data_IF_498579236195
#
_entry.id   IF_498579236195
#
_cell.length_a   1.000
_cell.length_b   1.000
_cell.length_c   1.000
_cell.angle_alpha   90.00
_cell.angle_beta   90.00
_cell.angle_gamma   90.00
#
_symmetry.space_group_name_H-M   'P 1'
#
loop_
_entity.id
_entity.type
_entity.pdbx_description
1 polymer ?
#
# COMPACT_ATOMS: atom_id res chain seq x y z
N UNK A 1 -9.61 17.51 13.25
CA UNK A 1 -9.72 18.36 12.03
C UNK A 1 -10.58 19.21 12.14
N UNK A 2 -10.36 20.41 11.41
CA UNK A 2 -11.54 21.13 11.90
C UNK A 2 -12.13 20.93 10.47
N UNK A 3 -13.85 21.05 10.65
CA UNK A 3 -14.48 20.48 9.60
C UNK A 3 -14.35 21.88 8.50
N UNK A 4 -15.03 22.92 8.81
CA UNK A 4 -14.74 24.08 7.24
C UNK A 4 -13.39 23.80 7.26
N UNK A 5 -11.68 23.99 7.63
CA UNK A 5 -10.74 23.82 6.80
C UNK A 5 -10.67 22.94 6.05
N UNK A 6 -11.09 21.55 6.36
CA UNK A 6 -11.18 20.54 5.67
C UNK A 6 -11.54 20.53 4.27
N UNK A 7 -13.24 21.27 4.08
CA UNK A 7 -13.85 21.18 3.25
C UNK A 7 -13.76 22.68 2.10
N UNK A 8 -12.49 23.34 2.47
CA UNK A 8 -11.65 24.27 1.88
C UNK A 8 -10.88 23.98 1.71
N UNK A 9 -10.22 23.16 1.78
CA UNK A 9 -8.86 22.03 0.83
C UNK A 9 -9.39 21.24 0.07
N UNK A 10 -10.06 20.90 0.57
CA UNK A 10 -10.76 19.45 -0.51
C UNK A 10 -11.57 20.67 -1.80
N UNK A 11 -12.06 21.74 -1.26
CA UNK A 11 -12.26 22.25 -2.55
C UNK A 11 -11.47 22.79 -3.24
N UNK A 12 -10.32 23.67 -2.61
CA UNK A 12 -9.02 23.85 -3.41
C UNK A 12 -8.32 22.83 -4.47
N UNK A 13 -7.92 21.41 -3.44
CA UNK A 13 -7.57 20.49 -4.71
C UNK A 13 -8.52 19.89 -5.30
N UNK A 14 -9.80 20.41 -5.66
CA UNK A 14 -10.66 20.31 -6.84
C UNK A 14 -10.36 21.21 -7.87
N UNK A 15 -10.21 22.09 -6.95
CA UNK A 15 -9.70 23.55 -8.07
C UNK A 15 -8.12 22.92 -8.96
N UNK A 16 -7.41 22.65 -8.29
CA UNK A 16 -6.52 22.01 -8.52
C UNK A 16 -6.50 21.34 -9.64
N UNK A 17 -7.06 20.32 -9.75
CA UNK A 17 -7.29 19.12 -10.61
C UNK A 17 -8.72 19.56 -11.98
N UNK A 18 -8.38 20.85 -11.92
CA UNK A 18 -9.10 21.98 -13.12
C UNK A 18 -8.34 22.60 -13.76
N UNK A 19 -7.13 23.07 -13.37
CA UNK A 19 -6.13 23.67 -14.34
C UNK A 19 -5.23 22.94 -15.58
N UNK A 20 -4.81 23.77 -16.36
CA UNK A 20 -4.57 23.15 -17.62
C UNK A 20 -3.02 22.75 -17.40
N UNK A 21 -2.71 21.14 -18.27
CA UNK A 21 -1.25 21.18 -17.89
C UNK A 21 -0.14 22.11 -17.25
N UNK A 22 -0.03 22.83 -18.44
CA UNK A 22 0.75 23.73 -18.15
C UNK A 22 1.03 24.44 -16.70
N UNK A 23 0.28 24.79 -16.42
CA UNK A 23 -0.01 25.53 -14.94
C UNK A 23 -0.06 24.38 -13.45
N UNK A 24 -0.29 23.06 -14.18
CA UNK A 24 -0.13 22.07 -13.25
C UNK A 24 1.86 21.95 -13.11
N UNK A 25 2.06 21.95 -14.18
CA UNK A 25 3.65 21.58 -14.06
C UNK A 25 4.23 22.59 -13.45
N UNK A 26 4.00 23.70 -13.55
CA UNK A 26 4.70 25.40 -13.05
C UNK A 26 4.01 25.20 -11.23
N UNK A 27 3.18 24.68 -11.12
CA UNK A 27 2.37 24.47 -9.45
C UNK A 27 3.38 23.15 -9.06
N UNK A 28 3.60 21.89 -9.79
CA UNK A 28 4.39 20.81 -9.12
C UNK A 28 5.63 21.28 -8.87
N UNK A 29 6.24 22.07 -10.07
CA UNK A 29 7.76 22.52 -10.00
C UNK A 29 7.82 23.54 -8.77
N UNK A 30 7.21 24.56 -8.91
CA UNK A 30 7.48 25.41 -7.40
C UNK A 30 7.56 24.24 -5.91
N UNK A 31 6.41 23.78 -5.96
CA UNK A 31 6.37 23.04 -4.71
C UNK A 31 7.70 21.82 -4.47
N UNK A 32 8.04 21.37 -5.88
CA UNK A 32 9.73 20.47 -5.83
C UNK A 32 10.57 21.32 -5.31
N UNK A 33 10.98 22.78 -5.93
CA UNK A 33 11.73 23.80 -5.17
C UNK A 33 12.23 23.80 -3.58
N UNK A 34 10.36 24.24 -3.75
CA UNK A 34 10.10 24.33 -1.80
C UNK A 34 10.50 23.18 -1.06
N UNK A 35 10.27 22.12 -1.49
CA UNK A 35 10.95 20.52 -0.59
C UNK A 35 12.31 20.34 -0.83
N UNK A 36 13.33 20.65 -2.23
CA UNK A 36 14.53 20.99 -1.97
C UNK A 36 15.24 21.81 -1.47
N UNK A 37 14.96 23.40 -1.29
CA UNK A 37 15.64 23.93 -0.63
C UNK A 37 15.35 23.97 0.95
N UNK A 38 13.86 23.00 1.45
CA UNK A 38 13.74 22.77 2.88
C UNK A 38 14.83 21.45 3.32
N UNK A 39 14.54 20.44 2.38
CA UNK A 39 15.31 19.40 2.84
C UNK A 39 17.15 19.98 3.01
N UNK A 40 17.59 20.54 1.81
CA UNK A 40 18.77 21.42 2.27
C UNK A 40 19.05 21.96 3.33
N UNK A 41 18.16 22.96 3.81
CA UNK A 41 18.38 23.51 5.00
C UNK A 41 18.27 22.53 6.34
N UNK A 42 17.24 21.94 6.43
CA UNK A 42 16.69 21.27 7.94
C UNK A 42 17.18 19.53 7.61
N UNK A 43 17.45 19.10 6.65
CA UNK A 43 17.89 17.03 6.36
C UNK A 43 19.27 17.68 6.88
N UNK A 44 20.57 17.44 7.48
CA UNK A 44 21.89 16.97 7.08
C UNK A 44 22.50 15.80 6.22
N UNK A 45 21.53 14.81 6.09
CA UNK A 45 21.57 13.61 4.96
C UNK A 45 21.81 14.66 3.79
N UNK A 46 20.79 15.26 3.35
CA UNK A 46 20.26 15.61 1.85
C UNK A 46 21.50 16.98 1.78
N UNK A 47 21.63 17.64 2.53
CA UNK A 47 22.67 18.64 2.64
C UNK A 47 23.93 17.85 2.17
N UNK A 48 24.18 17.21 2.96
CA UNK A 48 25.94 16.47 2.91
C UNK A 48 26.39 15.41 1.66
N UNK A 49 24.62 14.98 1.16
CA UNK A 49 24.60 14.46 -0.14
C UNK A 49 24.75 15.24 -1.64
N UNK A 50 23.93 16.19 -1.24
CA UNK A 50 23.84 17.36 -2.47
C UNK A 50 25.19 17.46 -2.74
N UNK A 51 25.87 18.38 -1.32
CA UNK A 51 27.52 18.84 -1.40
C UNK A 51 28.52 17.68 -2.22
N UNK A 52 27.97 16.77 -1.66
CA UNK A 52 28.82 15.56 -2.29
C UNK A 52 29.06 15.37 -3.97
N UNK A 53 27.52 15.39 -4.28
CA UNK A 53 28.05 14.84 -6.21
C UNK A 53 27.58 16.64 -6.51
N UNK A 54 28.12 17.29 -5.73
CA UNK A 54 28.66 18.84 -6.61
C UNK A 54 27.21 20.09 -6.78
N UNK A 55 26.48 19.44 -5.68
CA UNK A 55 25.31 20.64 -6.13
C UNK A 55 25.58 21.73 -4.83
N UNK A 56 25.61 22.78 -5.15
CA UNK A 56 25.53 23.63 -4.19
C UNK A 56 23.73 24.68 -4.03
N UNK A 57 23.51 25.58 -3.27
CA UNK A 57 22.23 25.81 -2.48
C UNK A 57 21.89 26.80 -4.30
N UNK A 58 22.16 27.41 -4.64
CA UNK A 58 21.91 27.93 -5.76
C UNK A 58 21.49 27.76 -7.20
N UNK A 59 21.83 26.39 -7.25
CA UNK A 59 21.75 25.18 -8.25
C UNK A 59 20.13 24.62 -7.66
N UNK A 60 20.20 24.37 -6.62
CA UNK A 60 18.19 24.11 -6.54
C UNK A 60 16.92 24.48 -6.78
N UNK A 61 17.45 25.65 -7.38
CA UNK A 61 15.84 26.12 -8.29
C UNK A 61 16.28 25.70 -9.93
N UNK A 62 17.14 25.86 -10.37
CA UNK A 62 17.36 25.76 -11.67
C UNK A 62 17.46 24.12 -12.35
N UNK A 63 18.45 23.43 -11.18
CA UNK A 63 19.16 21.71 -11.55
C UNK A 63 17.87 20.50 -11.58
N UNK A 64 18.11 19.95 -12.91
CA UNK A 64 16.64 19.28 -13.58
C UNK A 64 16.90 18.03 -12.20
N UNK A 65 15.52 17.55 -11.37
CA UNK A 65 15.63 16.34 -10.80
C UNK A 65 16.67 15.57 -10.78
N UNK A 66 16.09 14.99 -12.09
CA UNK A 66 17.33 13.73 -12.30
C UNK A 66 18.81 13.88 -12.43
N UNK A 67 19.36 15.06 -11.78
CA UNK A 67 20.72 15.22 -11.29
C UNK A 67 21.24 15.13 -10.11
N UNK A 68 20.48 14.99 -8.65
CA UNK A 68 20.19 14.47 -7.77
C UNK A 68 20.29 13.04 -7.54
N UNK A 69 20.78 13.16 -6.06
CA UNK A 69 21.54 11.64 -6.23
C UNK A 69 19.88 11.10 -5.35
N UNK A 70 19.61 9.61 -5.70
CA UNK A 70 18.50 8.70 -5.64
C UNK A 70 18.95 7.99 -3.90
N UNK A 71 17.91 7.97 -3.28
CA UNK A 71 17.81 7.13 -2.07
C UNK A 71 17.14 5.51 -2.35
N UNK A 72 17.30 4.60 -2.02
CA UNK A 72 16.60 3.34 -1.66
C UNK A 72 16.12 3.21 -0.22
N UNK A 73 15.69 1.74 0.00
CA UNK A 73 15.52 1.37 1.32
C UNK A 73 16.34 1.05 2.63
N UNK A 74 17.14 0.66 1.53
CA UNK A 74 18.70 0.35 2.25
C UNK A 74 19.28 2.00 3.02
N UNK A 75 19.43 2.32 2.26
CA UNK A 75 19.84 3.75 2.12
C UNK A 75 19.00 4.78 3.39
N UNK A 76 17.95 4.68 2.92
CA UNK A 76 16.89 5.02 3.94
C UNK A 76 17.08 4.35 5.66
N UNK A 77 17.21 3.35 5.56
CA UNK A 77 16.94 2.80 6.59
C UNK A 77 18.81 2.91 7.78
N UNK A 78 19.62 2.77 6.45
CA UNK A 78 21.01 3.04 7.38
C UNK A 78 21.32 4.86 7.89
N UNK A 79 20.26 5.53 7.26
CA UNK A 79 20.59 6.93 7.61
C UNK A 79 19.36 7.53 7.40
N UNK A 80 18.39 6.90 8.36
CA UNK A 80 17.16 7.40 8.96
C UNK A 80 17.15 8.55 9.56
N UNK A 81 17.80 8.47 11.12
CA UNK A 81 17.97 9.29 11.79
C UNK A 81 18.50 11.03 11.34
N UNK A 82 19.23 11.13 9.94
CA UNK A 82 19.79 12.06 9.18
C UNK A 82 18.66 12.47 8.11
N UNK A 83 17.63 11.90 8.06
CA UNK A 83 17.09 11.99 6.44
C UNK A 83 15.62 12.60 7.47
N UNK A 84 15.39 12.45 8.60
CA UNK A 84 14.19 13.01 9.37
C UNK A 84 14.79 14.51 10.11
N UNK A 85 13.55 15.20 9.77
CA UNK A 85 14.24 16.65 9.87
C UNK A 85 13.63 16.87 11.48
N UNK A 86 12.32 16.22 12.07
CA UNK A 86 12.36 16.36 13.47
C UNK A 86 13.68 15.49 14.29
N UNK A 87 14.35 16.35 15.64
CA UNK A 87 15.63 15.73 16.30
C UNK A 87 15.00 14.81 17.18
N UNK A 88 13.37 14.59 17.57
CA UNK A 88 12.93 13.84 18.63
C UNK A 88 12.62 12.70 17.94
N UNK A 89 12.80 12.15 17.33
CA UNK A 89 12.45 11.33 15.96
C UNK A 89 13.78 10.07 15.71
N UNK A 90 13.82 8.81 16.11
CA UNK A 90 14.70 7.85 15.93
C UNK A 90 14.18 6.37 15.74
N UNK A 91 14.90 5.64 14.64
CA UNK A 91 14.34 4.64 13.76
C UNK A 91 14.59 3.43 14.92
N UNK A 92 15.31 3.71 15.98
CA UNK A 92 15.23 2.38 17.22
C UNK A 92 13.93 2.30 18.26
N UNK A 93 13.02 4.04 18.04
CA UNK A 93 12.55 4.01 19.01
C UNK A 93 11.10 4.00 18.68
N UNK A 94 10.93 4.02 16.94
CA UNK A 94 10.22 3.75 16.15
C UNK A 94 9.56 2.32 16.11
N UNK A 95 11.09 1.89 15.99
CA UNK A 95 10.59 0.23 15.90
C UNK A 95 10.13 -0.50 17.06
N UNK A 96 10.43 0.19 18.56
CA UNK A 96 10.23 -0.37 19.72
C UNK A 96 8.79 0.22 19.63
N UNK A 97 8.53 1.34 19.33
CA UNK A 97 6.50 1.90 19.32
C UNK A 97 5.84 0.86 18.57
N UNK A 98 6.46 0.02 17.24
CA UNK A 98 5.93 -0.43 16.42
C UNK A 98 5.48 -1.40 17.27
N UNK A 99 6.49 -2.33 17.60
CA UNK A 99 6.84 -3.58 18.35
C UNK A 99 5.79 -3.44 19.58
N UNK A 100 5.22 -2.35 20.10
CA UNK A 100 4.66 -2.53 21.10
C UNK A 100 3.20 -2.35 20.61
N UNK A 101 2.73 -3.59 20.24
CA UNK A 101 1.40 -3.98 19.82
C UNK A 101 0.28 -3.46 20.42
N UNK A 102 -0.25 -1.87 20.59
CA UNK A 102 -1.40 -1.65 20.88
C UNK A 102 -2.80 -1.30 19.91
N UNK A 103 -3.52 -2.11 20.05
CA UNK A 103 -4.95 -2.07 19.51
C UNK A 103 -4.82 -0.36 19.17
N UNK A 104 -4.58 0.70 19.67
CA UNK A 104 -4.93 1.80 19.74
C UNK A 104 -3.76 2.77 18.74
N UNK A 105 -4.38 3.18 18.09
CA UNK A 105 -3.79 3.90 16.51
C UNK A 105 -3.06 4.65 16.96
N UNK A 106 -2.58 5.48 18.09
CA UNK A 106 -2.10 6.77 18.74
C UNK A 106 -1.25 6.92 17.45
N UNK A 107 -0.94 8.30 17.51
CA UNK A 107 0.14 9.14 17.17
C UNK A 107 1.58 8.78 17.89
N UNK A 108 2.67 8.78 17.68
CA UNK A 108 3.64 8.52 18.04
C UNK A 108 4.14 9.65 18.67
N UNK A 109 4.65 9.71 20.30
CA UNK A 109 4.83 10.82 21.26
C UNK A 109 3.47 12.60 20.51
N UNK A 110 2.48 11.40 20.50
CA UNK A 110 1.36 12.57 20.01
C UNK A 110 1.04 13.27 19.14
N UNK A 111 1.91 13.28 17.91
CA UNK A 111 2.27 13.93 17.06
C UNK A 111 2.84 13.68 15.84
N UNK A 112 2.78 12.29 15.54
CA UNK A 112 3.25 11.94 14.53
C UNK A 112 2.67 10.38 13.75
N UNK A 113 2.27 10.54 12.67
CA UNK A 113 1.49 9.36 12.54
C UNK A 113 2.68 8.34 11.95
N UNK A 114 2.52 7.09 12.45
CA UNK A 114 3.63 6.40 11.57
C UNK A 114 3.13 4.90 11.15
N UNK A 115 3.72 4.80 9.25
CA UNK A 115 3.52 4.12 8.90
C UNK A 115 4.81 3.12 8.64
N UNK A 116 4.54 1.83 8.59
CA UNK A 116 5.62 0.98 7.59
C UNK A 116 5.19 -0.10 6.94
N UNK A 117 6.21 -0.33 6.08
CA UNK A 117 5.96 -0.97 5.05
C UNK A 117 5.73 -2.33 4.97
N UNK A 118 5.36 -3.11 4.64
CA UNK A 118 4.94 -4.40 4.73
C UNK A 118 5.99 -5.51 4.70
N UNK A 119 6.94 -4.99 4.36
CA UNK A 119 8.22 -5.43 4.95
C UNK A 119 9.19 -6.66 3.59
N UNK A 120 8.15 -6.75 2.53
CA UNK A 120 7.92 -8.24 1.67
C UNK A 120 9.68 -8.52 1.40
N UNK A 121 11.04 -7.61 1.55
CA UNK A 121 12.43 -7.46 1.47
C UNK A 121 12.68 -7.95 2.93
N UNK A 122 12.17 -8.30 4.17
CA UNK A 122 13.14 -8.59 4.91
C UNK A 122 12.72 -7.30 6.17
N UNK A 123 12.78 -6.20 5.67
CA UNK A 123 12.72 -5.33 6.87
C UNK A 123 12.19 -4.12 6.63
N UNK A 124 10.59 -4.02 7.44
CA UNK A 124 9.43 -2.80 7.18
C UNK A 124 10.87 -1.66 6.89
N UNK A 125 9.82 -0.23 6.21
CA UNK A 125 10.79 0.88 5.58
C UNK A 125 9.75 1.89 6.57
N UNK A 126 10.39 2.82 7.86
CA UNK A 126 9.35 3.44 8.53
C UNK A 126 9.08 4.94 8.00
N UNK A 127 7.64 5.22 7.86
CA UNK A 127 7.53 6.22 7.20
C UNK A 127 6.79 7.16 8.10
N UNK A 128 7.35 8.74 8.57
CA UNK A 128 6.51 9.77 9.18
C UNK A 128 5.50 10.57 8.97
N UNK A 129 4.98 10.75 8.92
CA UNK A 129 3.78 12.25 9.08
C UNK A 129 3.68 12.75 10.18
N UNK A 130 4.11 14.27 10.07
CA UNK A 130 3.45 15.20 11.19
C UNK A 130 1.81 15.08 10.56
N UNK A 131 1.25 16.44 11.59
CA UNK A 131 0.01 16.24 11.59
C UNK A 131 -0.66 17.20 10.14
N UNK A 132 0.49 18.31 9.59
CA UNK A 132 0.54 19.09 8.61
C UNK A 132 0.41 17.99 6.94
N UNK A 133 1.23 17.10 7.55
CA UNK A 133 1.45 15.99 6.14
C UNK A 133 0.14 15.28 5.93
N UNK A 134 -0.28 14.45 7.12
CA UNK A 134 -0.92 13.42 7.79
C UNK A 134 -2.17 14.12 7.12
N UNK A 135 -2.81 15.42 7.22
CA UNK A 135 -3.91 16.03 6.66
C UNK A 135 -3.84 16.39 5.13
N UNK A 136 -2.49 16.45 4.83
CA UNK A 136 -2.41 16.93 3.23
C UNK A 136 -2.67 15.29 2.76
N UNK A 137 -2.20 14.11 2.92
CA UNK A 137 -2.43 12.59 2.79
C UNK A 137 -3.76 13.03 2.87
N UNK A 138 -4.41 12.69 4.09
CA UNK A 138 -5.87 12.36 4.17
C UNK A 138 -6.40 13.05 3.07
N UNK A 139 -6.37 14.19 2.45
CA UNK A 139 -7.28 15.28 1.60
C UNK A 139 -7.15 14.80 0.45
N UNK A 140 -5.89 14.45 -0.32
CA UNK A 140 -5.75 13.98 -1.01
C UNK A 140 -6.74 12.14 -1.62
N UNK A 141 -6.61 11.53 -0.35
CA UNK A 141 -7.64 10.56 -0.17
C UNK A 141 -8.83 10.59 -0.37
N UNK A 142 -9.17 11.35 0.14
CA UNK A 142 -10.57 11.94 0.23
C UNK A 142 -10.95 12.57 -1.49
N UNK A 143 -9.94 13.10 -1.77
CA UNK A 143 -10.61 13.40 -3.37
C UNK A 143 -10.29 12.16 -4.38
N UNK A 144 -9.49 11.43 -3.98
CA UNK A 144 -9.48 10.46 -4.76
C UNK A 144 -10.42 9.25 -4.77
N UNK A 145 -11.32 9.50 -3.54
CA UNK A 145 -12.26 8.48 -3.29
C UNK A 145 -13.69 9.09 -3.73
N UNK A 146 -13.59 10.76 -3.76
CA UNK A 146 -14.75 11.29 -4.40
C UNK A 146 -14.45 11.72 -5.75
N UNK A 147 -13.64 11.33 -6.54
CA UNK A 147 -13.03 11.42 -7.98
C UNK A 147 -14.36 11.01 -8.70
N UNK A 148 -14.69 12.23 -9.44
CA UNK A 148 -15.95 12.65 -10.96
C UNK A 148 -17.25 12.47 -10.17
N UNK A 149 -16.88 12.61 -8.03
CA UNK A 149 -18.34 13.21 -7.56
C UNK A 149 -18.67 14.08 -7.80
N UNK A 150 -20.43 14.21 -8.44
CA UNK A 150 -20.26 16.12 -8.03
C UNK A 150 -20.93 16.21 -6.19
N UNK A 151 -20.63 17.70 -6.52
CA UNK A 151 -20.46 18.37 -5.33
C UNK A 151 -22.13 18.40 -4.71
N UNK A 152 -23.67 18.11 -5.20
CA UNK A 152 -24.82 17.63 -4.67
C UNK A 152 -24.48 16.25 -4.24
N UNK A 153 -23.95 15.44 -4.98
CA UNK A 153 -23.85 13.49 -4.98
C UNK A 153 -23.06 13.56 -3.61
N UNK A 154 -21.73 14.63 -3.50
CA UNK A 154 -20.94 14.19 -2.13
C UNK A 154 -22.10 14.46 -0.79
N UNK A 155 -22.48 15.76 -0.91
CA UNK A 155 -23.85 15.97 0.45
C UNK A 155 -24.60 15.52 0.66
N UNK A 156 -25.47 14.80 -0.69
CA UNK A 156 -26.14 13.58 -0.51
C UNK A 156 -25.52 12.07 0.28
N UNK A 157 -24.52 11.90 -0.09
CA UNK A 157 -23.90 10.83 0.48
C UNK A 157 -23.30 10.94 2.02
N UNK A 158 -22.81 12.46 2.39
CA UNK A 158 -23.00 12.68 3.74
C UNK A 158 -23.64 12.87 4.57
N UNK A 159 -24.76 13.39 4.14
CA UNK A 159 -26.51 13.33 4.54
C UNK A 159 -26.81 11.97 5.58
N UNK A 160 -26.65 10.90 4.04
CA UNK A 160 -26.98 9.66 4.63
C UNK A 160 -26.05 8.65 5.76
N UNK A 161 -25.17 9.52 6.30
CA UNK A 161 -24.12 9.13 7.20
C UNK A 161 -23.39 7.60 6.41
N UNK A 162 -22.50 7.70 6.03
CA UNK A 162 -21.51 6.28 5.25
C UNK A 162 -21.27 5.54 6.10
N UNK A 163 -21.63 4.15 5.75
CA UNK A 163 -20.82 3.59 6.35
C UNK A 163 -20.27 2.67 5.86
N UNK A 164 -19.05 2.61 6.17
CA UNK A 164 -17.44 2.52 5.46
C UNK A 164 -17.02 1.15 5.89
N UNK A 165 -17.00 0.05 4.84
CA UNK A 165 -16.06 -1.42 5.23
C UNK A 165 -14.91 -1.13 4.76
N UNK A 166 -13.69 -1.31 5.66
CA UNK A 166 -12.02 -1.31 4.93
C UNK A 166 -12.30 -2.62 5.24
N UNK A 167 -11.75 -3.68 4.11
CA UNK A 167 -11.29 -5.20 4.10
C UNK A 167 -9.83 -4.63 3.81
N UNK A 168 -8.90 -5.42 5.03
CA UNK A 168 -7.57 -5.81 4.40
C UNK A 168 -6.87 -5.82 5.60
N UNK A 169 -5.73 -6.11 5.57
CA UNK A 169 -4.54 -6.76 6.48
C UNK A 169 -4.77 -5.13 7.56
N UNK A 170 -5.64 -5.57 8.92
CA UNK A 170 -6.12 -4.47 9.04
C UNK A 170 -4.81 -4.54 11.07
N UNK A 171 -3.91 -5.43 11.23
CA UNK A 171 -3.16 -6.08 12.11
C UNK A 171 -1.76 -4.75 11.78
N UNK A 172 -1.43 -4.21 12.72
CA UNK A 172 -0.30 -3.01 12.65
C UNK A 172 -0.91 -1.71 11.98
N UNK A 173 0.76 -1.29 11.95
CA UNK A 173 0.60 0.33 11.62
C UNK A 173 0.46 0.33 9.54
N UNK A 174 -0.55 -0.40 8.63
CA UNK A 174 -0.46 0.02 7.57
C UNK A 174 -1.31 0.84 7.54
N UNK A 175 -0.79 1.84 6.52
CA UNK A 175 -1.08 2.85 6.10
C UNK A 175 -2.73 3.37 5.51
N UNK A 176 -3.20 2.33 5.40
CA UNK A 176 -4.23 2.28 4.59
C UNK A 176 -5.54 2.56 5.42
N UNK A 177 -5.30 1.14 6.65
CA UNK A 177 -6.22 1.21 7.63
C UNK A 177 -5.90 2.25 9.01
N UNK A 178 -4.69 2.96 8.88
CA UNK A 178 -4.62 4.23 9.88
C UNK A 178 -5.13 5.13 8.74
N UNK A 179 -5.02 5.35 8.15
CA UNK A 179 -5.70 6.55 6.85
C UNK A 179 -7.15 6.77 6.90
N UNK A 180 -7.78 5.38 6.60
CA UNK A 180 -9.31 4.80 6.60
C UNK A 180 -9.93 5.47 8.62
N UNK A 181 -9.40 5.00 9.16
CA UNK A 181 -9.94 5.57 10.65
C UNK A 181 -9.50 6.95 10.15
N UNK A 182 -8.68 7.89 10.46
CA UNK A 182 -8.51 9.16 10.59
C UNK A 182 -9.62 9.95 9.69
N UNK A 183 -8.89 10.19 8.70
CA UNK A 183 -10.36 10.25 7.37
C UNK A 183 -11.56 10.31 7.98
N UNK A 184 -12.09 9.24 8.03
CA UNK A 184 -13.85 9.17 8.63
C UNK A 184 -14.37 9.90 9.43
N UNK A 185 -13.12 9.85 10.78
CA UNK A 185 -13.97 10.07 11.98
C UNK A 185 -13.88 11.57 11.68
N UNK A 186 -13.60 12.74 10.71
CA UNK A 186 -14.07 14.17 10.64
C UNK A 186 -15.20 14.34 9.90
N UNK A 187 -16.24 12.99 9.38
CA UNK A 187 -17.17 13.15 8.54
C UNK A 187 -18.28 12.51 8.76
N UNK A 188 -18.74 12.21 10.18
CA UNK A 188 -19.66 11.48 10.89
C UNK A 188 -19.98 9.98 10.20
N UNK A 189 -19.36 10.00 9.26
CA UNK A 189 -19.43 8.56 9.04
C UNK A 189 -18.98 7.35 9.81
N UNK A 190 -19.96 6.11 10.31
CA UNK A 190 -20.01 4.98 10.52
C UNK A 190 -18.61 4.17 9.90
N UNK A 191 -17.74 3.48 10.48
CA UNK A 191 -16.75 2.34 9.96
C UNK A 191 -16.57 0.94 10.85
N UNK A 192 -16.22 0.04 10.14
CA UNK A 192 -16.30 -0.96 9.85
C UNK A 192 -14.85 -1.43 9.45
N UNK A 193 -14.16 -2.21 10.33
CA UNK A 193 -12.52 -3.04 9.68
C UNK A 193 -12.60 -4.60 9.82
N UNK A 194 -12.41 -4.76 8.81
CA UNK A 194 -12.70 -6.57 8.07
C UNK A 194 -11.24 -6.88 7.67
N UNK A 195 -10.32 -7.07 8.79
CA UNK A 195 -9.27 -7.98 8.74
C UNK A 195 -9.47 -9.18 7.59
N UNK A 196 -8.38 -9.53 7.26
CA UNK A 196 -8.43 -10.51 6.02
C UNK A 196 -7.73 -11.67 6.50
N UNK A 197 -7.73 -11.48 7.63
CA UNK A 197 -7.22 -13.02 8.64
C UNK A 197 -9.08 -13.30 9.68
N UNK A 198 -9.73 -13.22 9.50
CA UNK A 198 -10.81 -12.62 9.80
C UNK A 198 -11.44 -14.27 9.15
N UNK A 199 -12.18 -15.16 10.08
CA UNK A 199 -13.12 -16.36 9.17
C UNK A 199 -13.79 -15.71 8.26
N UNK A 200 -14.65 -16.48 7.15
CA UNK A 200 -15.38 -16.23 6.30
C UNK A 200 -16.82 -16.29 7.27
N UNK A 201 -17.65 -16.70 7.83
CA UNK A 201 -18.48 -16.99 7.99
C UNK A 201 -18.83 -15.70 9.19
N UNK A 202 -17.82 -15.31 10.17
CA UNK A 202 -17.34 -14.02 10.23
C UNK A 202 -17.88 -12.45 9.78
N UNK A 203 -17.17 -12.67 8.74
CA UNK A 203 -17.47 -11.88 7.21
C UNK A 203 -18.72 -11.47 6.96
N UNK A 204 -19.49 -12.74 6.41
CA UNK A 204 -20.97 -13.01 6.30
C UNK A 204 -21.76 -12.29 7.51
N UNK A 205 -21.63 -12.47 9.43
CA UNK A 205 -22.00 -12.02 10.05
C UNK A 205 -22.12 -10.38 10.42
N UNK A 206 -20.55 -9.97 10.42
CA UNK A 206 -20.25 -8.66 10.54
C UNK A 206 -21.07 -7.70 9.10
N UNK A 207 -20.73 -8.46 8.21
CA UNK A 207 -21.46 -7.19 6.92
C UNK A 207 -23.07 -7.47 6.79
N UNK A 208 -23.86 -8.36 7.11
CA UNK A 208 -25.12 -8.53 7.51
C UNK A 208 -25.33 -7.42 9.12
N UNK A 209 -24.85 -7.35 9.91
CA UNK A 209 -25.12 -6.68 10.84
C UNK A 209 -24.52 -5.01 10.40
N UNK A 210 -23.83 -4.75 9.79
CA UNK A 210 -23.35 -3.87 9.64
C UNK A 210 -23.93 -2.75 8.71
N UNK A 211 -24.09 -3.52 7.18
CA UNK A 211 -25.00 -3.06 6.17
C UNK A 211 -24.16 -2.50 5.60
N UNK A 212 -22.99 -1.82 4.87
CA UNK A 212 -21.92 -0.81 4.11
C UNK A 212 -22.69 -0.83 2.99
N UNK A 213 -21.98 0.76 2.70
CA UNK A 213 -22.64 1.13 1.94
C UNK A 213 -21.36 1.23 0.96
N UNK A 214 -20.24 1.83 1.42
CA UNK A 214 -19.17 2.78 1.00
C UNK A 214 -18.06 0.72 1.33
N UNK A 215 -17.55 0.47 0.29
CA UNK A 215 -16.56 -0.94 0.61
C UNK A 215 -14.91 0.08 -0.23
N UNK A 216 -14.19 -0.32 0.64
CA UNK A 216 -13.02 0.06 0.59
C UNK A 216 -11.78 -1.21 0.75
N UNK A 217 -11.09 -1.88 -0.25
CA UNK A 217 -10.29 -2.77 0.32
C UNK A 217 -9.21 -3.56 -1.00
N UNK A 218 -8.60 -4.29 -0.72
CA UNK A 218 -8.15 -5.09 -1.24
C UNK A 218 -9.00 -5.64 -2.34
N UNK A 219 -8.72 -5.49 -4.08
CA UNK A 219 -9.11 -5.71 -4.49
C UNK A 219 -9.59 -7.65 -4.65
N UNK A 220 -8.81 -8.08 -4.14
CA UNK A 220 -8.97 -9.69 -3.89
C UNK A 220 -9.58 -10.03 -3.04
N UNK A 221 -9.37 -9.14 -1.79
CA UNK A 221 -10.44 -8.92 -0.83
C UNK A 221 -12.32 -9.01 -1.30
N UNK A 222 -12.07 -7.58 -1.73
CA UNK A 222 -13.42 -7.17 -2.22
C UNK A 222 -14.16 -7.94 -3.19
N UNK A 223 -13.51 -9.12 -4.23
CA UNK A 223 -13.79 -10.11 -5.02
C UNK A 223 -14.48 -10.57 -3.81
N UNK A 224 -13.74 -11.72 -2.84
CA UNK A 224 -14.83 -12.68 -1.90
C UNK A 224 -16.18 -12.38 -1.64
N UNK A 225 -15.95 -10.79 -1.35
CA UNK A 225 -17.19 -10.09 -0.39
C UNK A 225 -18.65 -10.21 -1.96
N UNK A 226 -18.15 -9.75 -3.43
CA UNK A 226 -19.10 -9.81 -4.46
C UNK A 226 -19.46 -11.02 -4.37
N UNK A 227 -18.62 -12.29 -4.26
CA UNK A 227 -19.05 -14.22 -4.88
C UNK A 227 -20.40 -14.16 -3.44
N UNK A 228 -19.74 -13.72 -2.40
CA UNK A 228 -20.83 -13.32 -1.39
C UNK A 228 -21.74 -13.03 -1.28
N UNK A 229 -21.80 -11.71 -2.05
CA UNK A 229 -23.11 -11.19 -2.80
C UNK A 229 -23.90 -12.22 -3.48
N UNK A 230 -23.17 -12.60 -4.80
CA UNK A 230 -23.69 -13.30 -6.06
C UNK A 230 -24.29 -14.38 -5.35
N UNK A 231 -23.80 -15.49 -3.93
CA UNK A 231 -24.18 -16.59 -3.90
C UNK A 231 -25.26 -16.37 -2.50
N UNK A 232 -25.93 -14.90 -2.68
CA UNK A 232 -26.84 -14.42 -1.95
C UNK A 232 -26.67 -14.41 -0.30
N UNK A 233 -25.46 -15.15 0.08
CA UNK A 233 -24.84 -14.60 1.41
C UNK A 233 -24.67 -13.97 1.80
N UNK A 234 -24.67 -12.49 1.86
CA UNK A 234 -24.83 -10.99 2.10
C UNK A 234 -25.61 -10.33 0.99
N UNK A 235 -26.09 -9.46 1.59
CA UNK A 235 -26.80 -8.54 0.86
C UNK A 235 -26.18 -7.05 1.18
N UNK A 236 -25.31 -6.13 0.31
CA UNK A 236 -24.48 -5.15 0.08
C UNK A 236 -24.99 -4.18 -0.84
N UNK A 237 -25.72 -2.64 -0.45
CA UNK A 237 -25.98 -1.53 -1.18
C UNK A 237 -24.85 -0.15 -1.38
N UNK A 238 -24.36 -0.88 -2.14
CA UNK A 238 -23.11 -0.06 -2.52
C UNK A 238 -23.46 1.11 -3.43
N UNK A 239 -22.79 2.37 -2.32
CA UNK A 239 -23.03 3.68 -3.69
C UNK A 239 -21.22 3.82 -4.20
N UNK A 240 -19.98 3.43 -3.62
CA UNK A 240 -19.04 3.40 -4.10
C UNK A 240 -17.85 2.49 -3.76
N UNK A 241 -17.07 1.43 -4.41
CA UNK A 241 -15.86 1.06 -3.96
C UNK A 241 -15.06 1.62 -4.42
N UNK A 242 -13.85 1.01 -3.24
CA UNK A 242 -12.48 1.37 -3.43
C UNK A 242 -11.52 0.72 -3.45
N UNK A 243 -11.10 0.29 -4.56
CA UNK A 243 -10.17 -0.55 -4.48
C UNK A 243 -8.52 0.01 -4.27
N UNK A 244 -7.37 -0.46 -3.17
CA UNK A 244 -6.35 0.36 -3.23
C UNK A 244 -5.72 -1.10 -2.65
N UNK A 245 -4.35 -1.05 -2.52
CA UNK A 245 -3.16 -2.19 -2.14
C UNK A 245 -2.83 -2.94 -2.91
N UNK A 246 -3.67 -3.27 -3.93
CA UNK A 246 -2.98 -4.44 -4.99
C UNK A 246 -3.61 -4.21 -6.32
N UNK A 247 -3.02 -4.22 -7.38
CA UNK A 247 -3.08 -4.11 -8.88
C UNK A 247 -4.50 -4.50 -9.18
N UNK A 248 -5.62 -3.77 -9.75
CA UNK A 248 -6.98 -3.99 -10.35
C UNK A 248 -6.69 -4.06 -12.15
N UNK A 249 -7.16 -5.44 -12.12
CA UNK A 249 -7.20 -5.42 -13.82
C UNK A 249 -8.77 -5.08 -14.12
N UNK A 250 -9.09 -5.06 -15.35
CA UNK A 250 -9.89 -4.75 -15.84
C UNK A 250 -11.23 -5.55 -15.95
N UNK A 251 -10.36 -7.07 -16.08
CA UNK A 251 -11.92 -8.02 -15.89
C UNK A 251 -12.31 -7.94 -14.37
N UNK A 252 -11.08 -7.65 -13.52
CA UNK A 252 -11.92 -7.60 -12.04
C UNK A 252 -12.78 -6.76 -11.73
N UNK A 253 -12.38 -5.53 -12.09
CA UNK A 253 -13.31 -3.97 -11.98
C UNK A 253 -14.51 -4.70 -12.50
N UNK A 254 -14.71 -4.43 -13.87
CA UNK A 254 -15.98 -4.86 -14.68
C UNK A 254 -16.75 -6.13 -14.18
N UNK A 255 -15.93 -6.74 -13.03
CA UNK A 255 -16.85 -7.96 -12.31
C UNK A 255 -17.54 -7.58 -11.00
N UNK A 256 -16.47 -6.31 -10.44
CA UNK A 256 -16.96 -5.76 -9.30
C UNK A 256 -17.72 -4.99 -9.39
N UNK A 257 -17.65 -4.05 -10.73
CA UNK A 257 -19.04 -3.40 -10.72
C UNK A 257 -20.35 -3.65 -10.99
N UNK A 258 -20.33 -5.00 -11.50
CA UNK A 258 -21.34 -5.11 -12.11
C UNK A 258 -22.09 -6.07 -11.33
N UNK A 259 -21.32 -6.89 -9.57
CA UNK A 259 -21.68 -7.21 -8.37
C UNK A 259 -22.15 -6.68 -7.67
N UNK A 260 -21.41 -5.37 -7.46
CA UNK A 260 -22.05 -4.52 -6.68
C UNK A 260 -23.25 -3.18 -7.25
N UNK A 261 -23.24 -3.06 -8.48
CA UNK A 261 -23.87 -1.80 -9.34
C UNK A 261 -23.32 -0.83 -9.07
N UNK A 262 -22.19 -0.45 -8.75
CA UNK A 262 -21.43 0.90 -8.42
C UNK A 262 -20.14 1.03 -8.40
N UNK A 263 -19.79 2.23 -8.84
CA UNK A 263 -18.15 2.56 -10.00
C UNK A 263 -17.24 1.77 -9.52
N UNK A 264 -16.66 1.48 -9.26
CA UNK A 264 -14.97 1.42 -8.70
C UNK A 264 -14.06 2.31 -9.37
N UNK A 265 -13.33 3.13 -7.85
CA UNK A 265 -11.93 3.63 -8.11
C UNK A 265 -11.28 2.92 -7.19
N UNK A 266 -10.19 2.99 -8.20
CA UNK A 266 -8.85 2.21 -8.06
C UNK A 266 -7.84 3.44 -7.72
N UNK A 267 -7.21 3.20 -6.53
CA UNK A 267 -6.65 4.49 -5.70
C UNK A 267 -5.28 3.44 -5.71
N UNK A 268 -4.37 4.34 -5.76
CA UNK A 268 -2.92 3.86 -6.15
C UNK A 268 -1.84 4.64 -4.53
N UNK A 269 -1.30 3.96 -3.66
CA UNK A 269 -0.78 4.57 -2.99
C UNK A 269 0.55 3.45 -2.15
N UNK A 270 1.59 4.25 -1.71
CA UNK A 270 2.27 3.19 -0.98
C UNK A 270 2.81 3.81 0.18
N UNK A 271 3.75 3.08 0.96
CA UNK A 271 3.66 3.36 2.51
C UNK A 271 4.99 4.74 2.27
N UNK A 272 5.20 5.15 1.33
CA UNK A 272 6.26 6.13 0.94
C UNK A 272 5.21 7.50 1.02
N UNK A 273 4.60 7.42 0.24
CA UNK A 273 3.11 8.24 0.24
C UNK A 273 1.74 7.79 -0.02
N UNK A 274 0.91 8.22 0.63
CA UNK A 274 -0.13 7.44 0.63
C UNK A 274 -0.98 7.46 -0.56
N UNK A 275 -0.99 8.99 -1.21
CA UNK A 275 -1.28 9.36 -2.31
C UNK A 275 -0.90 9.64 -3.65
N UNK A 276 -0.78 9.02 -4.07
CA UNK A 276 0.03 8.77 -5.33
C UNK A 276 -1.16 8.81 -7.05
N UNK A 277 -1.94 8.67 -6.59
CA UNK A 277 -3.11 8.70 -8.05
C UNK A 277 -4.32 7.64 -7.62
N UNK A 278 -5.06 8.07 -9.17
CA UNK A 278 -6.55 7.69 -8.94
C UNK A 278 -6.53 7.21 -10.34
N UNK A 279 -7.28 5.83 -10.55
CA UNK A 279 -8.01 5.15 -12.11
C UNK A 279 -9.30 5.07 -11.72
N UNK A 280 -10.03 5.31 -12.72
CA UNK A 280 -11.58 4.85 -13.20
C UNK A 280 -11.59 4.03 -13.74
N UNK A 281 -11.01 4.34 -15.39
CA UNK A 281 -11.17 3.01 -16.07
C UNK A 281 -9.76 2.94 -16.66
N UNK A 282 -9.32 1.26 -16.88
CA UNK A 282 -8.53 0.50 -17.70
C UNK A 282 -7.80 1.91 -18.82
N UNK A 283 -8.18 2.20 -19.78
CA UNK A 283 -8.50 3.35 -20.75
C UNK A 283 -8.00 4.29 -20.61
N UNK A 284 -8.04 5.12 -19.60
CA UNK A 284 -7.70 6.39 -19.34
C UNK A 284 -6.01 6.14 -18.40
N UNK A 285 -5.79 5.13 -17.95
CA UNK A 285 -4.73 4.52 -16.96
C UNK A 285 -4.76 5.47 -15.94
N UNK A 286 -3.87 4.98 -14.61
CA UNK A 286 -3.79 5.58 -13.60
C UNK A 286 -3.29 7.39 -13.34
N UNK A 287 -4.24 7.96 -13.09
CA UNK A 287 -3.93 9.71 -13.08
C UNK A 287 -2.70 9.78 -11.78
N UNK A 288 -2.37 10.16 -11.85
CA UNK A 288 -1.29 10.46 -10.76
C UNK A 288 -0.87 11.99 -10.21
N UNK A 289 -1.18 12.12 -8.77
CA UNK A 289 -1.29 13.31 -8.13
C UNK A 289 0.03 14.03 -8.41
N UNK A 290 0.52 15.30 -9.72
CA UNK A 290 1.28 15.57 -9.78
C UNK A 290 1.27 17.41 -8.99
N UNK A 291 -0.10 17.32 -8.38
CA UNK A 291 0.10 18.42 -6.81
C UNK A 291 0.60 18.27 -5.74
N UNK A 292 0.79 16.90 -5.45
CA UNK A 292 1.40 16.10 -4.28
C UNK A 292 2.66 15.35 -4.56
N UNK A 293 2.65 14.94 -5.64
CA UNK A 293 4.34 13.92 -5.49
C UNK A 293 5.03 14.40 -7.23
N UNK A 294 6.27 14.27 -7.69
CA UNK A 294 6.95 14.06 -8.29
C UNK A 294 7.48 13.16 -8.78
N UNK A 295 6.71 11.98 -9.85
CA UNK A 295 7.14 10.85 -10.34
C UNK A 295 8.19 10.81 -11.50
N UNK A 296 9.55 10.00 -11.61
CA UNK A 296 10.26 9.40 -12.37
C UNK A 296 10.14 8.19 -13.04
N UNK A 297 10.38 8.70 -14.18
CA UNK A 297 10.31 6.79 -14.47
C UNK A 297 11.98 6.70 -15.29
N UNK A 298 13.40 5.91 -14.54
CA UNK A 298 14.24 6.06 -15.29
C UNK A 298 14.39 4.29 -15.68
N UNK A 299 15.16 4.04 -16.88
CA UNK A 299 15.71 2.92 -17.48
C UNK A 299 14.15 1.54 -16.66
N UNK A 300 13.20 1.93 -16.45
CA UNK A 300 11.88 1.11 -15.89
C UNK A 300 11.74 0.70 -14.18
N UNK A 301 12.86 1.93 -13.89
CA UNK A 301 12.49 1.91 -12.34
C UNK A 301 11.84 3.70 -12.08
N UNK A 302 11.04 3.41 -10.58
CA UNK A 302 10.41 4.62 -10.64
C UNK A 302 11.23 5.01 -9.38
N UNK A 303 11.24 6.51 -9.19
CA UNK A 303 11.60 7.52 -8.18
C UNK A 303 10.24 8.48 -7.76
N UNK A 304 9.83 8.53 -6.74
CA UNK A 304 9.20 9.35 -5.67
C UNK A 304 9.69 10.65 -5.16
N UNK A 305 9.08 11.67 -5.42
CA UNK A 305 9.67 12.67 -4.65
C UNK A 305 8.26 13.14 -3.52
N UNK A 306 8.12 13.28 -2.59
CA UNK A 306 7.35 13.40 -1.83
C UNK A 306 6.71 15.07 -1.43
N UNK A 307 5.83 15.72 -2.25
CA UNK A 307 5.90 17.29 -2.21
C UNK A 307 5.47 17.14 -1.05
N UNK A 308 5.02 16.90 -0.30
CA UNK A 308 3.57 17.54 1.14
C UNK A 308 4.66 17.08 2.39
N UNK A 309 5.09 16.25 2.69
CA UNK A 309 5.75 15.39 3.94
C UNK A 309 7.51 16.37 4.27
N UNK A 310 7.11 17.12 5.29
CA UNK A 310 8.32 17.76 5.37
C UNK A 310 8.95 17.30 6.87
N UNK A 311 8.35 16.71 7.58
CA UNK A 311 8.92 15.76 8.62
C UNK A 311 10.09 14.46 8.32
N UNK A 312 9.45 14.21 7.21
CA UNK A 312 10.28 13.11 6.37
C UNK A 312 10.47 13.33 4.83
N UNK A 313 11.36 14.15 4.28
CA UNK A 313 11.49 14.40 2.82
C UNK A 313 11.95 13.18 2.35
N UNK A 314 11.23 12.89 1.27
CA UNK A 314 11.74 12.03 0.47
C UNK A 314 11.98 12.60 -1.17
N UNK A 315 13.31 12.44 -1.08
CA UNK A 315 13.55 13.04 -2.76
C UNK A 315 14.50 12.05 -3.23
N UNK A 316 13.47 11.51 -4.67
CA UNK A 316 14.14 10.55 -5.49
C UNK A 316 13.90 8.85 -4.78
N UNK A 317 12.95 8.41 -4.03
CA UNK A 317 13.05 7.76 -3.22
C UNK A 317 12.58 6.21 -4.16
N UNK A 318 13.93 5.58 -4.36
CA UNK A 318 13.33 4.24 -5.88
C UNK A 318 12.16 3.23 -4.71
N UNK A 319 11.03 3.16 -5.64
CA UNK A 319 10.11 2.69 -5.57
C UNK A 319 9.75 1.03 -6.45
N UNK A 320 10.06 -0.15 -6.21
CA UNK A 320 10.08 -1.60 -6.74
C UNK A 320 9.00 -1.90 -8.18
N UNK A 321 7.73 -0.70 -8.14
CA UNK A 321 6.58 -0.55 -8.66
C UNK A 321 7.33 0.08 -9.94
N UNK A 322 7.14 -0.26 -11.39
CA UNK A 322 7.28 -0.32 -12.78
C UNK A 322 5.81 0.64 -13.25
N UNK A 323 6.14 1.22 -14.00
CA UNK A 323 5.12 2.32 -14.60
C UNK A 323 5.85 2.31 -15.85
N UNK A 324 4.88 3.56 -16.98
CA UNK A 324 4.96 3.56 -17.82
C UNK A 324 4.45 5.00 -17.87
N UNK A 325 5.28 6.48 -17.95
CA UNK A 325 4.31 7.86 -17.82
C UNK A 325 4.27 8.49 -19.35
N UNK A 326 2.72 8.97 -19.20
CA UNK A 326 2.37 9.70 -20.20
C UNK A 326 1.69 10.80 -19.54
N UNK A 327 2.69 12.33 -20.16
CA UNK A 327 2.53 13.72 -20.17
C UNK A 327 1.30 13.63 -19.85
N UNK A 328 0.51 14.96 -19.20
CA UNK A 328 -0.51 15.77 -19.83
C UNK A 328 -0.11 16.52 -20.98
N UNK A 329 -1.34 16.19 -21.96
CA UNK A 329 -1.99 16.71 -22.96
C UNK A 329 -2.44 18.22 -22.97
N UNK A 330 -2.05 19.09 -23.89
CA UNK A 330 -3.07 20.29 -23.90
C UNK A 330 -4.35 19.80 -24.24
N UNK A 331 -5.42 19.90 -23.52
CA UNK A 331 -6.76 19.59 -23.82
C UNK A 331 -7.19 17.69 -23.14
N UNK A 332 -6.48 17.38 -22.33
CA UNK A 332 -6.76 16.65 -21.63
C UNK A 332 -8.01 16.44 -20.58
N UNK A 333 -8.89 16.03 -19.89
CA UNK A 333 -9.85 16.30 -19.24
C UNK A 333 -9.12 16.24 -18.02
N UNK A 334 -7.55 16.00 -17.58
CA UNK A 334 -7.51 16.46 -16.01
C UNK A 334 -5.30 17.12 -16.64
N UNK A 335 -5.17 17.69 -15.81
CA UNK A 335 -4.22 18.20 -15.61
C UNK A 335 -2.34 17.24 -15.40
N UNK A 336 -2.99 16.14 -15.26
CA UNK A 336 -2.25 15.18 -14.43
C UNK A 336 -1.42 13.98 -15.30
N UNK A 337 -0.18 13.55 -14.90
CA UNK A 337 0.66 12.88 -15.38
C UNK A 337 -0.13 11.54 -15.73
N UNK A 338 -0.03 10.39 -16.58
CA UNK A 338 -0.48 9.23 -16.29
C UNK A 338 0.27 8.44 -16.16
N UNK A 339 -0.04 7.27 -15.22
CA UNK A 339 0.27 5.94 -15.63
C UNK A 339 -0.57 4.50 -17.03
N UNK A 340 0.33 4.74 -17.92
CA UNK A 340 -0.36 3.61 -18.39
C UNK A 340 0.68 2.32 -18.35
N UNK A 341 0.14 1.32 -18.18
CA UNK A 341 0.78 0.27 -17.40
C UNK A 341 1.41 0.14 -16.31
N UNK A 342 0.31 -0.21 -15.35
CA UNK A 342 0.70 -0.52 -13.81
C UNK A 342 1.16 -2.10 -13.74
N UNK A 343 2.12 -2.06 -13.95
CA UNK A 343 3.22 -3.32 -13.39
C UNK A 343 2.61 -3.56 -12.20
N UNK A 344 2.04 -3.63 -10.95
CA UNK A 344 1.95 -4.14 -10.23
C UNK A 344 2.61 -5.73 -9.46
N UNK A 345 2.55 -6.18 -8.43
CA UNK A 345 2.45 -7.50 -7.65
C UNK A 345 1.32 -8.01 -8.19
N UNK A 346 1.21 -9.21 -8.73
CA UNK A 346 0.31 -10.36 -8.87
C UNK A 346 0.30 -10.76 -7.66
N UNK A 347 -0.36 -10.55 -6.74
CA UNK A 347 -0.43 -11.28 -5.41
C UNK A 347 -1.54 -12.39 -5.50
N UNK A 348 -1.41 -13.73 -5.58
CA UNK A 348 -2.40 -14.88 -5.63
C UNK A 348 -2.73 -15.04 -4.46
N UNK A 349 -4.24 -15.53 -4.04
CA UNK A 349 -4.67 -15.81 -2.69
C UNK A 349 -4.62 -17.33 -2.69
N UNK A 350 -4.11 -17.85 -1.34
CA UNK A 350 -4.29 -19.54 -1.24
C UNK A 350 -5.70 -19.59 -0.87
N UNK A 351 -6.57 -20.51 -1.48
CA UNK A 351 -7.20 -20.98 -1.27
C UNK A 351 -7.78 -22.76 -0.52
N UNK A 352 -8.42 -23.20 0.61
CA UNK A 352 -8.21 -24.22 1.10
C UNK A 352 -10.22 -24.62 1.22
N UNK A 353 -10.21 -25.85 1.37
CA UNK A 353 -11.47 -26.88 1.34
C UNK A 353 -11.35 -27.72 2.20
N UNK A 354 -12.34 -27.66 3.34
CA UNK A 354 -12.25 -28.44 4.30
C UNK A 354 -13.12 -29.85 4.13
N UNK A 355 -13.00 -30.88 4.67
CA UNK A 355 -13.73 -32.11 4.75
C UNK A 355 -15.53 -32.02 4.30
N UNK A 356 -15.71 -30.83 4.49
CA UNK A 356 -17.23 -30.65 4.26
C UNK A 356 -17.49 -29.59 3.02
N UNK A 357 -16.44 -29.69 2.52
CA UNK A 357 -16.42 -28.69 1.02
C UNK A 357 -16.93 -27.22 1.35
N UNK A 358 -16.16 -26.88 2.72
CA UNK A 358 -16.19 -25.05 3.02
C UNK A 358 -14.98 -24.82 2.98
N UNK A 359 -14.88 -23.34 1.90
CA UNK A 359 -13.49 -22.60 1.40
C UNK A 359 -13.31 -21.49 2.58
N UNK A 360 -12.04 -21.68 2.75
CA UNK A 360 -11.39 -20.50 3.69
C UNK A 360 -10.47 -20.62 2.69
N UNK A 361 -9.60 -18.70 2.56
CA UNK A 361 -9.04 -18.63 2.15
C UNK A 361 -7.59 -18.10 2.95
N UNK A 362 -5.97 -18.09 2.20
CA UNK A 362 -5.09 -17.34 2.85
C UNK A 362 -4.60 -16.05 2.06
N UNK A 363 -4.81 -15.05 2.93
CA UNK A 363 -4.47 -13.84 2.05
C UNK A 363 -3.00 -13.85 1.74
N UNK A 364 -2.18 -13.42 1.00
CA UNK A 364 -0.96 -13.05 0.89
C UNK A 364 -0.44 -12.24 2.10
N UNK A 365 -0.75 -11.00 2.16
CA UNK A 365 -0.46 -10.08 3.53
C UNK A 365 -0.73 -10.86 4.97
N UNK A 366 -1.26 -12.04 5.05
CA UNK A 366 -1.69 -12.73 6.18
C UNK A 366 -0.19 -13.67 6.38
N UNK A 367 0.63 -13.71 5.37
CA UNK A 367 1.52 -14.63 5.11
C UNK A 367 2.82 -14.21 5.17
N UNK A 368 2.95 -12.86 5.18
CA UNK A 368 4.24 -12.05 4.52
C UNK A 368 4.96 -11.61 5.88
N UNK A 369 4.48 -11.53 6.86
CA UNK A 369 5.35 -11.25 8.09
C UNK A 369 5.82 -12.41 8.74
N UNK A 370 6.98 -13.10 7.74
CA UNK A 370 8.25 -14.26 8.79
C UNK A 370 9.11 -13.31 8.57
N UNK A 371 9.41 -13.23 9.79
CA UNK A 371 10.60 -12.28 10.24
C UNK A 371 11.36 -13.12 11.81
N UNK A 372 12.24 -13.65 11.21
CA UNK A 372 13.28 -14.67 12.22
C UNK A 372 14.83 -14.28 11.77
N UNK A 373 15.91 -14.79 12.81
CA UNK A 373 16.69 -14.86 12.85
C UNK A 373 17.38 -16.27 12.04
N UNK A 374 18.28 -15.49 10.96
CA UNK A 374 18.61 -16.63 9.75
C UNK A 374 17.62 -17.02 8.67
N UNK A 375 16.72 -16.47 8.73
CA UNK A 375 15.48 -16.27 7.32
C UNK A 375 16.33 -15.41 6.68
N UNK A 376 16.72 -15.49 5.40
CA UNK A 376 16.48 -14.41 4.27
C UNK A 376 15.91 -14.14 3.23
N UNK A 377 15.05 -14.94 2.97
CA UNK A 377 14.26 -15.45 1.63
C UNK A 377 13.05 -16.28 1.90
N UNK A 378 11.63 -16.21 1.33
CA UNK A 378 10.68 -16.85 0.74
C UNK A 378 9.85 -16.62 0.17
N UNK A 379 9.22 -17.90 -0.01
CA UNK A 379 7.56 -18.18 -1.01
C UNK A 379 7.14 -19.33 -0.89
N UNK A 380 5.57 -19.18 -1.56
CA UNK A 380 4.65 -20.12 -0.63
C UNK A 380 4.00 -20.71 -2.31
N UNK A 381 3.52 -22.08 -1.94
CA UNK A 381 3.37 -22.63 -3.22
C UNK A 381 2.02 -23.67 -2.73
N UNK A 382 0.95 -23.72 -3.15
CA UNK A 382 -0.27 -24.29 -3.19
C UNK A 382 0.26 -25.72 -3.69
N UNK A 383 0.23 -26.88 -2.36
CA UNK A 383 0.24 -28.10 -3.06
C UNK A 383 -0.71 -29.19 -2.98
N UNK A 384 -2.11 -28.69 -2.20
CA UNK A 384 -3.29 -29.68 -2.68
C UNK A 384 -4.32 -28.07 -2.21
N UNK A 385 -5.24 -29.22 -2.04
CA UNK A 385 -6.90 -28.20 -1.35
C UNK A 385 -6.58 -28.03 -0.01
N UNK A 386 -5.58 -28.85 0.02
CA UNK A 386 -5.63 -28.63 2.05
C UNK A 386 -3.98 -28.71 2.68
N UNK A 387 -3.25 -28.28 1.71
CA UNK A 387 -1.59 -28.14 1.69
C UNK A 387 -0.97 -27.38 1.29
N UNK A 388 -0.07 -26.38 1.53
CA UNK A 388 0.55 -25.43 1.17
C UNK A 388 2.37 -25.55 1.57
N UNK A 389 3.38 -25.09 0.58
CA UNK A 389 4.45 -25.24 1.15
C UNK A 389 5.16 -23.82 1.14
N UNK A 390 6.27 -23.67 2.20
CA UNK A 390 6.87 -22.42 2.26
C UNK A 390 8.46 -22.93 1.60
N UNK A 391 8.71 -22.57 0.56
CA UNK A 391 10.31 -22.29 -0.07
C UNK A 391 11.01 -21.10 1.11
N UNK A 392 11.81 -22.01 1.73
CA UNK A 392 12.64 -20.97 2.40
C UNK A 392 14.24 -21.09 2.35
N UNK A 393 14.73 -19.85 1.72
CA UNK A 393 16.17 -19.49 2.05
C UNK A 393 16.51 -19.23 3.49
N UNK A 394 17.56 -20.07 3.59
CA UNK A 394 17.95 -19.24 4.87
C UNK A 394 19.95 -18.96 5.33
N UNK A 395 20.53 -18.49 6.30
CA UNK A 395 21.60 -18.38 6.44
C UNK A 395 22.71 -19.83 6.67
N UNK A 396 23.21 -20.04 5.80
CA UNK A 396 24.44 -21.09 6.67
C UNK A 396 24.75 -21.02 8.12
N UNK A 397 24.70 -20.20 9.13
CA UNK A 397 24.93 -20.08 10.59
C UNK A 397 23.44 -20.67 11.29
N UNK A 398 22.41 -20.52 11.03
CA UNK A 398 21.13 -20.80 11.69
C UNK A 398 21.40 -22.35 11.58
N UNK A 399 20.77 -23.30 12.59
CA UNK A 399 19.83 -24.73 12.99
C UNK A 399 18.86 -24.59 12.20
N UNK A 400 18.92 -25.92 10.78
CA UNK A 400 17.65 -25.79 10.00
C UNK A 400 16.34 -26.51 11.01
N UNK A 401 16.47 -27.04 11.95
CA UNK A 401 15.38 -28.01 12.81
C UNK A 401 15.15 -26.76 13.68
N UNK A 402 15.97 -25.98 14.44
CA UNK A 402 15.28 -24.60 14.71
C UNK A 402 14.69 -23.67 14.30
N UNK A 403 14.97 -23.05 13.46
CA UNK A 403 14.40 -22.11 12.84
C UNK A 403 12.84 -23.12 11.60
N UNK A 404 12.78 -24.25 10.91
CA UNK A 404 11.81 -24.90 10.70
C UNK A 404 10.64 -25.31 12.16
N UNK A 405 11.15 -25.49 13.34
CA UNK A 405 10.09 -25.48 14.30
C UNK A 405 9.47 -24.09 14.65
N UNK A 406 9.94 -22.74 14.35
CA UNK A 406 9.63 -21.62 14.51
C UNK A 406 8.70 -21.11 13.71
N UNK A 407 8.84 -21.49 12.34
CA UNK A 407 8.48 -21.27 11.41
C UNK A 407 6.45 -22.24 11.13
N UNK A 408 7.06 -23.05 11.92
CA UNK A 408 5.88 -24.13 11.83
C UNK A 408 4.94 -23.45 12.77
N UNK A 409 5.32 -22.79 14.16
CA UNK A 409 4.60 -22.77 15.25
C UNK A 409 4.09 -21.25 14.51
N UNK A 410 4.86 -20.28 14.18
CA UNK A 410 3.87 -19.11 13.83
C UNK A 410 3.47 -19.29 12.72
N UNK A 411 3.20 -19.94 11.89
CA UNK A 411 2.46 -20.50 10.79
C UNK A 411 1.14 -21.23 11.30
N UNK A 412 1.27 -22.32 12.42
CA UNK A 412 0.44 -22.30 13.09
C UNK A 412 -0.71 -21.55 13.77
N UNK A 413 -0.27 -20.67 14.77
CA UNK A 413 -0.55 -19.40 15.11
C UNK A 413 -2.00 -18.90 13.86
N UNK A 414 -1.58 -18.37 12.58
CA UNK A 414 -1.93 -17.53 11.66
C UNK A 414 -3.54 -18.81 11.15
N UNK A 415 -2.78 -19.87 10.91
CA UNK A 415 -3.74 -21.26 10.70
C UNK A 415 -5.01 -20.99 11.54
N UNK A 416 -4.70 -21.16 12.90
CA UNK A 416 -5.71 -21.44 13.52
C UNK A 416 -6.46 -19.88 13.74
N UNK A 417 -5.89 -18.83 13.69
CA UNK A 417 -6.83 -17.50 13.42
C UNK A 417 -7.68 -17.62 12.66
N UNK A 418 -7.65 -18.37 11.14
CA UNK A 418 -8.41 -18.39 10.05
C UNK A 418 -9.16 -19.78 10.42
N UNK A 419 -9.14 -20.21 11.12
CA UNK A 419 -10.32 -21.85 11.10
C UNK A 419 -9.43 -22.73 10.14
N UNK A 420 -8.45 -22.46 9.86
CA UNK A 420 -7.59 -23.80 8.21
C UNK A 420 -6.64 -24.54 9.43
N UNK A 421 -6.95 -25.08 10.74
CA UNK A 421 -5.82 -25.82 11.43
C UNK A 421 -5.95 -27.19 10.88
N UNK A 422 -7.00 -27.12 10.38
CA UNK A 422 -6.80 -28.82 9.16
C UNK A 422 -5.95 -28.98 7.90
N UNK A 423 -5.20 -27.73 8.07
CA UNK A 423 -4.44 -27.81 6.79
C UNK A 423 -3.11 -27.86 6.50
N UNK A 424 -2.43 -28.57 6.06
CA UNK A 424 -1.16 -28.55 6.09
C UNK A 424 0.00 -28.39 5.67
N UNK A 425 0.80 -27.66 6.45
CA UNK A 425 1.78 -26.62 6.31
C UNK A 425 3.58 -27.24 5.92
N UNK A 426 4.12 -27.56 5.07
CA UNK A 426 5.61 -28.00 4.76
C UNK A 426 6.66 -26.69 4.73
N UNK A 427 7.90 -26.70 5.23
CA UNK A 427 8.83 -26.18 4.98
C UNK A 427 9.87 -26.72 4.45
N UNK A 428 10.04 -26.11 2.70
CA UNK A 428 11.31 -26.58 2.01
C UNK A 428 12.38 -25.66 2.28
N UNK A 429 13.42 -26.23 2.87
CA UNK A 429 14.69 -25.18 2.70
C UNK A 429 15.09 -25.52 0.92
N UNK A 430 15.47 -24.06 0.81
CA UNK A 430 16.41 -23.98 -0.71
C UNK A 430 17.47 -23.13 -0.81
N UNK A 431 18.15 -23.86 -1.63
CA UNK A 431 19.65 -22.47 -1.52
C UNK A 431 19.27 -21.02 -1.66
N UNK A 432 18.50 -20.93 -2.92
CA UNK A 432 18.34 -19.42 -3.32
C UNK A 432 16.69 -19.69 -3.63
N UNK A 433 16.08 -18.39 -3.50
CA UNK A 433 14.71 -17.93 -3.77
C UNK A 433 15.05 -17.26 -5.07
N UNK A 434 14.64 -17.74 -6.41
CA UNK A 434 14.86 -16.95 -7.84
C UNK A 434 14.12 -16.56 -8.08
N UNK A 435 14.30 -15.12 -8.80
CA UNK A 435 12.86 -14.40 -9.51
C UNK A 435 12.12 -15.16 -10.35
N UNK A 436 11.16 -14.87 -10.84
CA UNK A 436 10.84 -15.28 -12.21
C UNK A 436 11.28 -14.92 -13.33
N UNK A 437 11.68 -15.52 -14.40
CA UNK A 437 12.38 -15.28 -15.67
C UNK A 437 12.07 -14.34 -16.13
N UNK A 438 10.90 -14.38 -16.70
CA UNK A 438 10.24 -13.13 -17.30
C UNK A 438 9.66 -11.93 -16.78
N UNK A 439 10.01 -11.83 -15.42
CA UNK A 439 9.19 -10.24 -14.27
C UNK A 439 10.85 -10.07 -14.44
N UNK A 440 11.59 -11.11 -13.54
CA UNK A 440 12.22 -10.12 -12.93
C UNK A 440 12.22 -10.14 -11.44
N UNK A 441 11.04 -10.90 -11.15
CA UNK A 441 9.97 -10.47 -9.81
C UNK A 441 9.96 -11.45 -9.13
N UNK A 442 10.35 -11.57 -7.57
CA UNK A 442 10.07 -12.51 -6.47
C UNK A 442 8.47 -12.27 -6.11
N UNK A 443 7.52 -13.65 -6.78
CA UNK A 443 6.29 -12.74 -6.46
C UNK A 443 6.25 -14.17 -4.64
N UNK A 444 5.43 -13.68 -3.70
CA UNK A 444 5.28 -14.11 -2.40
C UNK A 444 4.44 -15.37 -2.69
N UNK A 445 3.57 -15.71 -3.75
CA UNK A 445 3.05 -17.03 -3.89
C UNK A 445 3.01 -17.21 -5.14
N UNK A 446 3.61 -18.74 -5.63
CA UNK A 446 3.82 -19.08 -6.78
C UNK A 446 2.49 -19.74 -7.27
N UNK A 447 2.18 -19.72 -8.10
CA UNK A 447 1.17 -20.02 -9.05
C UNK A 447 0.62 -21.73 -9.29
N UNK A 448 -0.09 -22.40 -9.33
CA UNK A 448 -0.19 -23.78 -9.27
C UNK A 448 0.35 -24.45 -10.42
N UNK A 449 1.53 -24.44 -10.91
CA UNK A 449 2.11 -25.00 -11.91
C UNK A 449 3.09 -24.53 -12.54
N UNK A 450 3.55 -23.43 -11.51
CA UNK A 450 4.46 -22.75 -12.06
C UNK A 450 5.78 -22.98 -11.10
N UNK A 451 6.71 -23.68 -11.44
CA UNK A 451 8.23 -24.15 -10.56
C UNK A 451 9.59 -23.60 -11.78
N UNK A 452 10.07 -22.52 -11.00
CA UNK A 452 11.39 -22.14 -11.63
C UNK A 452 12.86 -22.28 -10.76
N UNK A 453 12.05 -22.83 -9.99
CA UNK A 453 12.84 -23.23 -8.56
C UNK A 453 13.42 -24.49 -8.96
N UNK A 454 15.47 -24.78 -8.98
CA UNK A 454 15.50 -26.12 -9.33
C UNK A 454 14.99 -27.09 -8.50
N UNK A 455 14.66 -28.15 -9.01
CA UNK A 455 13.68 -29.12 -7.92
C UNK A 455 15.39 -30.01 -7.92
N UNK A 456 16.31 -29.90 -8.21
CA UNK A 456 17.51 -30.24 -7.61
C UNK A 456 18.21 -29.89 -6.74
N UNK A 457 17.75 -28.58 -6.24
CA UNK A 457 17.82 -28.08 -4.79
C UNK A 457 16.73 -28.07 -4.11
N UNK A 458 16.10 -28.86 -3.78
CA UNK A 458 14.92 -29.47 -2.84
C UNK A 458 15.86 -30.79 -1.92
N UNK A 459 16.51 -30.37 -1.19
CA UNK A 459 17.42 -31.54 0.36
C UNK A 459 16.03 -31.87 0.72
N UNK A 460 15.62 -32.78 0.03
CA UNK A 460 14.59 -34.23 0.87
C UNK A 460 15.37 -34.37 2.85
N UNK A 461 15.11 -33.91 3.79
CA UNK A 461 15.66 -33.77 4.71
C UNK A 461 14.31 -34.23 5.91
#
# INVERSE_FOLDING_TARGET
MNYVKTLLDLYRLKRQAKLDAKRMRVLQEKKLRTMLHYAWENSTYYKRTFEAAGITEAQLDDLPLSCFPTIDKKVFLEHFDELVVPQDLCLRELREFDAAVSADRKPYKGKYHVVHSSGSTGKPGYFVYDEAAWNSMLLGMIRAALWNMSMPRILSLLAKRPRIVYIAATNGRYGGAMAVGDGIDGVGAKQMYLDIKTPLNEWIRQIKAFQPNIIIGYPSAIKILAELVEKGNVEVNAVRVISCGEPLGASLRNYLEKSFRAEVVNFYGASESLTLGVEMNAEDGMILFDDMNFIEVESGVMYLTCLYNFAQPLIRYRISDSLVLKAAEEGSPYPFTRAVGLLGRNEDILWFEDGSGNKEFLHPLAIEGFCMEGLLDYQFRQAGKDAFEMYAEISGSVSKDAIRTEMLEQMRQILLEKNLDYVQFYVVFVDEILPDPRTGKKPLILQKGETWQDEKSVIAG
#
